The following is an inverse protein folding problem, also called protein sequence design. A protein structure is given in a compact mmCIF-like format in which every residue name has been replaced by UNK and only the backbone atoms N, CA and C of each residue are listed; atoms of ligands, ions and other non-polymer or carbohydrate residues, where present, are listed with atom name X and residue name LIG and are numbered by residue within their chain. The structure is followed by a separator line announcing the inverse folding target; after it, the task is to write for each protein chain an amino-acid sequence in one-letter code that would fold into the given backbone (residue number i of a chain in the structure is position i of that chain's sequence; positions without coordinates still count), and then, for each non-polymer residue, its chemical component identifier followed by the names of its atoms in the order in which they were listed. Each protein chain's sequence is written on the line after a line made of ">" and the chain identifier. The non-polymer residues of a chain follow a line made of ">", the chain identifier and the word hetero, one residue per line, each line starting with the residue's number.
data_IF_205122286190
#
_entry.id   IF_205122286190
#
_cell.length_a   1.000
_cell.length_b   1.000
_cell.length_c   1.000
_cell.angle_alpha   90.00
_cell.angle_beta   90.00
_cell.angle_gamma   90.00
#
_symmetry.space_group_name_H-M   'P 1'
#
loop_
_entity.id
_entity.type
_entity.pdbx_description
1 polymer ?
#
# COMPACT_ATOMS: atom_id res chain seq x y z
N UNK A 1 -16.12 20.13 2.48
CA UNK A 1 -15.61 20.31 1.45
C UNK A 1 -13.89 19.74 1.72
N UNK A 2 -13.73 18.59 1.44
CA UNK A 2 -12.32 18.08 1.55
C UNK A 2 -11.37 19.17 0.43
N UNK A 3 -10.46 20.13 1.10
CA UNK A 3 -9.56 19.94 0.43
C UNK A 3 -8.64 19.48 -0.99
N UNK A 4 -8.25 18.67 -1.88
CA UNK A 4 -7.57 18.23 -3.00
C UNK A 4 -6.59 18.25 -2.71
N UNK A 5 -5.77 17.72 -2.65
CA UNK A 5 -4.35 18.50 -2.76
C UNK A 5 -3.50 17.72 -3.92
N UNK A 6 -3.91 16.25 -4.52
CA UNK A 6 -3.05 15.10 -5.20
C UNK A 6 -2.52 16.13 -6.47
N UNK A 7 -3.32 17.09 -6.80
CA UNK A 7 -2.82 17.74 -8.04
C UNK A 7 -1.51 18.90 -7.77
N UNK A 8 -1.55 19.77 -6.64
CA UNK A 8 -0.39 19.89 -6.21
C UNK A 8 0.56 19.11 -6.18
N UNK A 9 0.76 18.18 -5.73
CA UNK A 9 1.76 16.83 -5.58
C UNK A 9 2.55 16.99 -6.33
N UNK A 10 1.63 16.64 -7.72
CA UNK A 10 2.04 16.25 -9.02
C UNK A 10 3.18 16.96 -9.60
N UNK A 11 2.40 18.38 -9.66
CA UNK A 11 2.60 19.55 -10.04
C UNK A 11 4.33 19.83 -9.29
N UNK A 12 4.25 20.12 -8.01
CA UNK A 12 5.36 20.08 -7.12
C UNK A 12 6.71 19.16 -7.76
N UNK A 13 6.33 17.94 -7.78
CA UNK A 13 7.10 16.69 -7.76
C UNK A 13 7.67 16.98 -9.16
N UNK A 14 7.12 17.29 -10.28
CA UNK A 14 7.66 17.45 -11.30
C UNK A 14 9.16 18.72 -11.27
N UNK A 15 9.15 19.62 -10.23
CA UNK A 15 10.32 20.11 -10.20
C UNK A 15 11.64 19.61 -9.47
N UNK A 16 11.60 18.27 -8.83
CA UNK A 16 12.38 17.34 -8.36
C UNK A 16 13.60 16.98 -8.90
N UNK A 17 14.29 16.67 -8.49
CA UNK A 17 15.40 15.50 -9.25
C UNK A 17 14.97 14.28 -9.12
N UNK A 18 14.88 13.36 -9.87
CA UNK A 18 14.40 11.70 -9.79
C UNK A 18 14.08 11.15 -8.67
N UNK A 19 14.52 10.76 -7.69
CA UNK A 19 14.65 10.40 -6.62
C UNK A 19 13.22 11.22 -5.80
N UNK A 20 13.31 12.43 -5.42
CA UNK A 20 12.29 12.83 -4.88
C UNK A 20 11.00 13.22 -5.81
N UNK A 21 11.01 12.97 -7.30
CA UNK A 21 9.84 13.23 -8.36
C UNK A 21 9.63 11.83 -8.06
N UNK A 22 9.85 11.09 -7.89
CA UNK A 22 9.46 9.46 -7.58
C UNK A 22 8.21 9.18 -6.73
N UNK A 23 9.13 9.90 -5.39
CA UNK A 23 8.29 9.85 -3.94
C UNK A 23 7.13 10.67 -4.40
N UNK A 24 7.01 12.11 -4.72
CA UNK A 24 6.23 13.21 -4.80
C UNK A 24 5.01 12.24 -6.09
N UNK A 25 4.99 11.80 -7.08
CA UNK A 25 4.15 11.26 -7.88
C UNK A 25 3.35 10.15 -7.18
N UNK A 26 4.27 9.22 -5.99
CA UNK A 26 3.66 7.91 -5.26
C UNK A 26 2.34 8.58 -4.83
N UNK A 27 2.61 9.70 -4.03
CA UNK A 27 2.03 10.49 -2.92
C UNK A 27 0.87 10.95 -3.71
N UNK A 28 0.72 11.90 -4.58
CA UNK A 28 -0.28 12.07 -5.40
C UNK A 28 -1.07 11.23 -5.79
N UNK A 29 -0.55 10.50 -6.60
CA UNK A 29 -1.57 9.17 -6.87
C UNK A 29 -2.32 8.68 -5.43
N UNK A 30 -1.54 8.30 -4.83
CA UNK A 30 -1.91 7.68 -3.62
C UNK A 30 -3.65 8.76 -2.57
N UNK A 31 -2.80 9.81 -2.65
CA UNK A 31 -3.79 10.99 -2.25
C UNK A 31 -5.28 11.27 -3.43
N UNK A 32 -5.08 11.05 -4.69
CA UNK A 32 -5.84 11.38 -5.67
C UNK A 32 -6.98 10.33 -5.50
N UNK A 33 -6.68 8.66 -4.91
CA UNK A 33 -7.92 7.98 -4.50
C UNK A 33 -8.42 8.28 -3.32
N UNK A 34 -7.67 8.63 -2.77
CA UNK A 34 -8.28 8.65 -0.98
C UNK A 34 -9.32 9.33 -1.01
N UNK A 35 -8.69 11.22 -1.70
CA UNK A 35 -9.47 12.03 -2.13
C UNK A 35 -10.56 11.80 -2.48
N UNK A 36 -10.83 10.82 -3.60
CA UNK A 36 -12.15 10.84 -4.17
C UNK A 36 -13.14 9.57 -3.34
N UNK A 37 -12.13 8.73 -3.00
CA UNK A 37 -13.10 7.85 -2.33
C UNK A 37 -14.16 8.64 -1.01
N UNK A 38 -13.16 9.67 -0.24
CA UNK A 38 -13.58 10.49 0.71
C UNK A 38 -14.80 11.79 0.76
N UNK A 39 -14.63 12.16 -1.08
CA UNK A 39 -15.56 13.01 -1.80
C UNK A 39 -16.82 12.11 -1.74
N UNK A 40 -16.68 11.04 -1.81
CA UNK A 40 -18.18 9.84 -2.34
C UNK A 40 -17.87 9.53 -3.27
N UNK A 41 -16.93 9.40 -4.04
CA UNK A 41 -16.83 8.89 -5.41
C UNK A 41 -16.42 7.69 -5.67
N UNK A 42 -16.53 7.10 -6.87
CA UNK A 42 -16.11 5.54 -6.96
C UNK A 42 -15.24 5.17 -7.12
N UNK A 43 -14.71 4.12 -6.26
CA UNK A 43 -13.10 3.91 -6.21
C UNK A 43 -13.51 2.25 -5.98
N UNK A 44 -12.07 1.54 -6.24
CA UNK A 44 -11.92 0.23 -6.39
C UNK A 44 -11.11 -0.31 -4.74
N UNK A 45 -11.93 -1.25 -4.42
CA UNK A 45 -11.68 -1.18 -2.82
C UNK A 45 -10.16 -2.16 -2.63
N UNK A 46 -9.21 -1.82 -1.88
CA UNK A 46 -7.94 -2.83 -1.43
C UNK A 46 -7.16 -2.22 -0.52
N UNK A 47 -7.34 -3.44 0.53
CA UNK A 47 -8.80 -3.93 1.01
C UNK A 47 -9.84 -3.70 1.66
N UNK A 48 -9.21 -2.51 1.70
CA UNK A 48 -11.18 -1.89 2.08
C UNK A 48 -10.65 -0.09 1.52
N UNK A 49 -12.00 0.35 1.24
CA UNK A 49 -12.10 2.01 1.08
C UNK A 49 -11.22 2.42 1.48
N UNK A 50 -11.35 2.40 2.95
CA UNK A 50 -10.07 3.76 3.62
C UNK A 50 -8.31 3.42 3.41
N UNK A 51 -8.18 2.29 2.67
CA UNK A 51 -6.92 2.32 2.19
C UNK A 51 -6.76 1.80 0.61
N UNK A 52 -7.62 2.15 -0.04
CA UNK A 52 -7.75 1.96 -1.41
C UNK A 52 -6.50 2.72 -2.32
N UNK A 53 -6.46 3.70 -1.82
CA UNK A 53 -4.98 4.57 -2.42
C UNK A 53 -4.25 3.77 -2.42
N UNK A 54 -3.78 2.90 -1.58
CA UNK A 54 -1.72 2.19 -1.44
C UNK A 54 -1.70 1.92 -2.57
N UNK A 55 -2.42 0.67 -2.78
CA UNK A 55 -2.24 -0.42 -4.36
C UNK A 55 -2.24 0.19 -5.82
N UNK A 56 -3.20 1.05 -6.52
CA UNK A 56 -3.21 1.58 -7.46
C UNK A 56 -2.10 2.66 -7.86
N UNK A 57 -1.75 3.51 -6.63
CA UNK A 57 -0.82 4.26 -6.79
C UNK A 57 1.13 3.12 -6.79
N UNK A 58 0.87 2.18 -5.66
CA UNK A 58 2.05 1.54 -6.35
C UNK A 58 2.00 1.19 -7.64
N UNK A 59 1.14 0.30 -7.87
CA UNK A 59 1.37 -0.65 -9.05
C UNK A 59 1.10 0.77 -10.54
N UNK A 60 0.58 1.37 -10.33
CA UNK A 60 0.40 2.78 -11.63
C UNK A 60 1.93 3.17 -11.88
N UNK A 61 2.36 3.71 -10.94
CA UNK A 61 3.48 4.33 -10.87
C UNK A 61 4.63 3.52 -11.21
N UNK A 62 4.66 2.11 -10.87
CA UNK A 62 5.60 0.99 -11.37
C UNK A 62 5.22 1.08 -12.54
N UNK A 63 4.15 0.80 -13.06
CA UNK A 63 3.66 0.82 -14.55
C UNK A 63 4.02 1.29 -15.68
N UNK A 64 3.76 2.87 -15.04
CA UNK A 64 4.48 4.27 -15.79
C UNK A 64 6.13 4.41 -15.74
N UNK A 65 6.76 4.01 -14.78
CA UNK A 65 8.14 4.41 -14.76
C UNK A 65 8.72 3.43 -15.13
N UNK A 66 8.45 1.39 -15.53
CA UNK A 66 9.09 0.42 -15.29
C UNK A 66 8.53 -0.01 -16.79
N UNK A 67 7.30 0.31 -17.44
CA UNK A 67 7.03 -0.22 -18.29
C UNK A 67 6.67 -1.69 -18.61
N UNK A 68 6.16 -2.13 -17.40
CA UNK A 68 5.35 -3.38 -17.17
C UNK A 68 4.59 -3.44 -17.89
N UNK A 69 4.64 -4.87 -18.48
CA UNK A 69 3.16 -5.23 -18.98
C UNK A 69 2.32 -5.43 -18.97
N UNK A 70 0.59 -5.21 -19.00
CA UNK A 70 -0.30 -5.65 -18.63
C UNK A 70 -0.32 -6.77 -17.98
N UNK A 71 0.34 -7.99 -18.42
CA UNK A 71 -0.01 -9.16 -17.87
C UNK A 71 0.41 -9.45 -16.51
N UNK A 72 1.89 -8.97 -16.11
CA UNK A 72 2.88 -8.85 -15.20
C UNK A 72 2.07 -7.75 -14.14
N UNK A 73 1.38 -6.97 -14.43
CA UNK A 73 0.00 -6.19 -13.87
C UNK A 73 -0.67 -7.09 -12.88
N UNK A 74 -1.18 -7.78 -13.96
CA UNK A 74 -2.51 -8.50 -13.65
C UNK A 74 -1.96 -9.81 -12.83
N UNK A 75 -1.08 -10.35 -13.36
CA UNK A 75 -0.08 -11.64 -11.76
C UNK A 75 0.37 -10.89 -10.68
N UNK A 76 0.87 -9.26 -10.70
CA UNK A 76 0.79 -9.01 -9.28
C UNK A 76 0.20 -8.79 -8.35
N UNK A 77 -1.38 -8.00 -8.95
CA UNK A 77 -2.24 -8.33 -8.37
C UNK A 77 -3.31 -9.38 -7.36
N UNK A 78 -2.58 -10.45 -8.74
CA UNK A 78 -3.39 -11.61 -7.71
C UNK A 78 -2.53 -12.19 -6.70
N UNK A 79 -1.14 -11.74 -6.72
CA UNK A 79 -0.43 -11.76 -5.49
C UNK A 79 -0.86 -10.96 -4.37
N UNK A 80 -0.91 -9.36 -4.45
CA UNK A 80 -1.40 -9.12 -3.66
C UNK A 80 -2.71 -9.47 -3.06
N UNK A 81 -3.76 -9.65 -4.10
CA UNK A 81 -4.94 -10.45 -3.35
C UNK A 81 -4.77 -11.81 -2.18
N UNK A 82 -4.12 -12.51 -2.89
CA UNK A 82 -3.44 -13.50 -1.98
C UNK A 82 -2.98 -13.22 -0.69
N UNK A 83 -1.96 -12.34 -0.72
CA UNK A 83 -1.49 -11.59 0.84
C UNK A 83 -3.45 -11.32 1.61
N UNK A 84 -4.13 -10.27 0.75
CA UNK A 84 -5.13 -9.51 1.54
C UNK A 84 -5.53 -10.58 2.01
N UNK A 85 -6.20 -12.14 1.15
CA UNK A 85 -7.06 -12.97 1.57
C UNK A 85 -6.66 -13.91 2.91
N UNK A 86 -4.78 -14.04 2.79
CA UNK A 86 -4.35 -14.88 3.92
C UNK A 86 -5.10 -13.66 5.09
N UNK A 87 -4.59 -12.27 5.34
CA UNK A 87 -4.95 -11.43 6.05
C UNK A 87 -6.48 -11.33 6.60
N UNK A 88 -7.40 -11.25 5.73
CA UNK A 88 -8.81 -11.45 6.06
C UNK A 88 -8.92 -13.09 6.20
N UNK A 89 -8.31 -14.15 6.28
CA UNK A 89 -8.93 -15.54 6.99
C UNK A 89 -8.62 -15.45 7.72
N UNK A 90 -6.85 -15.10 8.54
CA UNK A 90 -6.52 -15.16 9.59
C UNK A 90 -6.74 -14.51 10.87
N UNK A 91 -7.18 -12.93 10.20
CA UNK A 91 -7.18 -11.73 11.06
C UNK A 91 -8.64 -11.01 10.76
N UNK A 92 -7.95 -9.71 10.55
CA UNK A 92 -9.44 -8.95 10.03
C UNK A 92 -8.45 -7.97 9.41
N UNK A 93 -9.23 -7.46 8.36
CA UNK A 93 -9.17 -6.14 7.47
C UNK A 93 -10.07 -4.70 8.04
N UNK A 94 -10.51 -4.92 9.20
CA UNK A 94 -11.76 -4.01 9.23
C UNK A 94 -10.77 -3.16 10.50
N UNK A 95 -10.74 -1.64 9.96
CA UNK A 95 -10.35 -0.82 10.56
C UNK A 95 -10.88 -0.50 11.77
N UNK A 96 -12.09 -1.15 12.41
CA UNK A 96 -13.36 -1.17 13.36
C UNK A 96 -12.29 -1.97 14.26
N UNK A 97 -12.26 -3.12 14.21
CA UNK A 97 -11.74 -4.23 14.36
C UNK A 97 -10.34 -3.99 14.89
N UNK A 98 -9.61 -4.17 14.55
CA UNK A 98 -8.13 -4.11 14.52
C UNK A 98 -7.34 -3.01 14.15
N UNK A 99 -7.65 -1.65 13.91
CA UNK A 99 -7.30 -0.22 13.58
C UNK A 99 -6.88 -0.19 12.19
N UNK A 100 -6.16 0.99 11.96
CA UNK A 100 -5.78 1.18 10.26
C UNK A 100 -4.53 0.19 10.40
N UNK A 101 -3.87 -0.93 11.10
CA UNK A 101 -3.03 -1.77 10.68
C UNK A 101 -4.00 -2.84 9.64
N UNK A 102 -4.98 -3.24 10.43
CA UNK A 102 -5.52 -3.76 9.03
C UNK A 102 -6.47 -3.37 7.82
N UNK A 103 -6.46 -2.11 7.99
CA UNK A 103 -6.48 -1.62 6.69
C UNK A 103 -5.17 -0.88 5.75
N UNK A 104 -4.85 -0.10 6.21
CA UNK A 104 -3.29 0.52 5.77
C UNK A 104 -2.45 -0.40 6.22
N UNK A 105 -2.20 -1.04 6.82
CA UNK A 105 -1.33 -2.07 7.18
C UNK A 105 -1.20 -3.15 5.86
N UNK A 106 -2.42 -3.98 5.90
CA UNK A 106 -2.50 -4.51 4.87
C UNK A 106 -2.26 -4.08 3.79
N UNK A 107 -2.96 -2.98 3.21
CA UNK A 107 -2.58 -2.68 1.95
C UNK A 107 -1.19 -2.23 1.75
N UNK A 108 -0.34 -1.86 2.37
CA UNK A 108 1.21 -1.89 2.26
C UNK A 108 1.79 -3.25 2.09
N UNK A 109 1.00 -4.09 2.71
CA UNK A 109 1.90 -5.80 2.47
C UNK A 109 1.36 -5.95 1.17
N UNK A 110 0.15 -6.20 0.58
CA UNK A 110 -0.18 -6.37 -0.65
C UNK A 110 0.36 -5.69 -1.35
N UNK A 111 0.60 -3.91 -1.82
CA UNK A 111 1.26 -3.34 -2.48
C UNK A 111 2.86 -4.05 -2.71
N UNK A 112 3.53 -4.63 -1.50
CA UNK A 112 4.66 -4.35 -1.25
C UNK A 112 5.45 -5.73 -1.86
N UNK A 113 4.76 -6.91 -1.39
CA UNK A 113 4.27 -8.29 -2.63
C UNK A 113 4.15 -8.14 -3.61
N UNK A 114 3.23 -7.33 -4.36
CA UNK A 114 3.32 -7.35 -5.84
C UNK A 114 4.07 -6.57 -6.55
N UNK A 115 4.83 -5.49 -5.80
CA UNK A 115 5.95 -4.52 -6.55
C UNK A 115 6.72 -5.90 -6.69
N UNK A 116 7.33 -6.47 -5.01
CA UNK A 116 8.60 -7.22 -5.23
C UNK A 116 8.66 -8.53 -6.25
N UNK A 117 6.84 -8.79 -6.67
CA UNK A 117 6.88 -9.78 -7.77
C UNK A 117 7.20 -9.41 -9.25
N UNK A 118 6.78 -8.47 -9.53
CA UNK A 118 7.26 -7.12 -10.72
C UNK A 118 8.44 -7.06 -11.15
N UNK A 119 9.37 -6.87 -9.80
CA UNK A 119 10.60 -6.85 -9.58
C UNK A 119 11.54 -8.31 -10.06
N UNK A 120 10.89 -9.47 -9.88
CA UNK A 120 11.37 -10.72 -9.80
C UNK A 120 11.48 -11.52 -9.19
N UNK A 121 11.24 -11.06 -7.80
CA UNK A 121 11.54 -11.57 -6.65
C UNK A 121 11.18 -13.35 -6.27
N UNK A 122 11.67 -13.94 -5.13
CA UNK A 122 11.61 -15.17 -5.27
C UNK A 122 10.28 -14.66 -3.97
N UNK A 123 9.19 -16.17 -4.23
CA UNK A 123 8.34 -16.18 -3.17
C UNK A 123 9.07 -16.16 -1.79
N UNK A 124 9.74 -16.40 -1.14
CA UNK A 124 10.54 -15.69 0.48
C UNK A 124 10.76 -14.46 0.16
N UNK A 125 11.33 -13.91 -0.54
CA UNK A 125 11.30 -12.46 -0.78
C UNK A 125 9.89 -11.75 -0.81
N UNK A 126 8.71 -12.18 -1.38
CA UNK A 126 7.52 -11.38 -1.94
C UNK A 126 7.29 -11.68 -0.12
N UNK A 127 7.07 -12.54 0.43
CA UNK A 127 6.36 -12.63 1.41
C UNK A 127 7.59 -11.95 2.41
N UNK A 128 8.76 -11.79 2.80
CA UNK A 128 9.21 -11.12 3.54
C UNK A 128 8.92 -9.54 3.04
N UNK A 129 8.57 -9.04 1.55
CA UNK A 129 7.79 -7.52 1.52
C UNK A 129 7.07 -7.23 1.89
N UNK A 130 5.87 -8.67 2.17
CA UNK A 130 4.18 -8.28 2.66
C UNK A 130 4.74 -8.20 4.16
N UNK A 131 5.33 -9.31 4.84
CA UNK A 131 5.87 -9.10 6.53
C UNK A 131 6.38 -7.29 6.59
N UNK A 132 7.26 -7.44 5.90
CA UNK A 132 7.78 -5.54 6.01
C UNK A 132 6.82 -5.12 6.12
N UNK A 133 5.93 -5.16 5.03
CA UNK A 133 4.75 -4.00 5.04
C UNK A 133 3.50 -3.95 6.22
N UNK A 134 3.08 -5.65 6.78
CA UNK A 134 2.50 -5.26 7.89
C UNK A 134 3.29 -4.89 9.12
N UNK A 135 4.28 -5.44 9.22
CA UNK A 135 4.87 -5.68 10.85
C UNK A 135 4.90 -3.91 11.02
N UNK A 136 5.14 -3.44 10.03
CA UNK A 136 5.86 -2.16 10.57
C UNK A 136 4.72 -1.30 10.41
N UNK A 137 3.39 -0.99 10.17
CA UNK A 137 2.22 -0.73 10.44
C UNK A 137 1.22 -0.99 11.79
N UNK A 138 1.86 -2.16 12.70
CA UNK A 138 1.90 -2.58 13.69
C UNK A 138 1.18 -1.48 14.96
N UNK A 139 0.49 -2.13 15.69
CA UNK A 139 -0.07 -0.67 16.82
C UNK A 139 -1.20 0.40 16.30
N UNK A 140 -0.85 0.72 15.08
CA UNK A 140 -1.61 2.15 14.07
C UNK A 140 -2.96 1.82 14.40
N UNK A 141 -3.55 2.33 15.43
CA UNK A 141 -4.83 2.63 15.94
C UNK A 141 -5.89 3.15 14.59
N UNK A 142 -7.23 3.31 14.57
CA UNK A 142 -7.88 3.70 14.28
C UNK A 142 -9.05 4.41 14.93
N UNK A 143 -9.58 5.78 15.05
CA UNK A 143 -10.19 6.65 15.54
C UNK A 143 -11.58 7.66 14.70
N UNK A 144 -12.46 6.79 13.79
CA UNK A 144 -13.10 7.09 12.79
C UNK A 144 -14.23 8.05 13.76
N UNK A 145 -14.03 9.19 13.42
CA UNK A 145 -15.28 10.16 13.84
C UNK A 145 -16.71 9.91 13.38
N UNK A 146 -17.81 9.59 13.87
CA UNK A 146 -18.64 9.31 13.00
C UNK A 146 -18.72 8.20 11.86
N UNK A 147 -18.08 7.63 12.02
CA UNK A 147 -17.62 6.29 10.76
C UNK A 147 -16.98 7.16 9.89
N UNK A 148 -16.44 8.32 9.82
CA UNK A 148 -16.26 9.34 8.34
C UNK A 148 -14.46 8.75 8.46
N UNK A 149 -14.10 8.86 7.50
CA UNK A 149 -12.57 8.79 6.97
C UNK A 149 -12.15 10.53 7.16
N UNK A 150 -11.09 10.10 7.83
CA UNK A 150 -10.25 11.35 8.81
C UNK A 150 -9.11 11.81 7.84
N UNK A 151 -8.69 12.96 7.61
CA UNK A 151 -7.58 13.44 7.05
C UNK A 151 -6.10 12.90 6.96
N UNK A 152 -5.58 12.77 8.37
CA UNK A 152 -4.98 11.15 8.71
C UNK A 152 -5.05 9.86 8.13
N UNK A 153 -6.09 9.27 7.38
CA UNK A 153 -6.41 8.20 6.90
C UNK A 153 -6.23 8.30 5.41
N UNK A 154 -6.02 9.57 4.97
CA UNK A 154 -5.60 10.09 3.46
C UNK A 154 -4.41 10.15 3.19
N UNK A 155 -3.56 10.51 4.39
CA UNK A 155 -1.98 10.78 4.41
C UNK A 155 -1.23 9.43 4.70
N UNK A 156 -2.09 8.75 5.14
CA UNK A 156 -1.59 7.15 5.76
C UNK A 156 -1.57 6.68 4.46
N UNK A 157 -2.61 6.43 3.45
CA UNK A 157 -2.64 6.08 2.05
C UNK A 157 -0.85 6.50 1.11
N UNK A 158 -0.95 7.73 1.41
CA UNK A 158 0.20 8.11 0.77
C UNK A 158 1.50 7.81 1.27
N UNK A 159 1.99 7.99 2.60
CA UNK A 159 3.16 7.05 3.44
C UNK A 159 2.83 5.74 3.09
N UNK A 160 1.97 4.61 3.44
CA UNK A 160 2.33 3.17 3.36
C UNK A 160 2.52 3.10 2.01
N UNK A 161 2.37 4.16 0.46
CA UNK A 161 2.07 3.12 -0.49
C UNK A 161 3.79 3.77 -0.94
N UNK A 162 4.24 4.52 -0.27
CA UNK A 162 6.12 4.71 -0.09
C UNK A 162 6.35 3.39 0.49
N UNK A 163 6.11 2.66 1.80
CA UNK A 163 6.40 2.21 2.62
C UNK A 163 6.40 0.57 1.75
N UNK A 164 5.83 0.86 1.18
CA UNK A 164 5.61 -0.21 -0.16
C UNK A 164 6.58 -1.23 -0.61
N UNK A 165 7.26 0.35 -1.32
CA UNK A 165 8.38 0.43 -2.30
C UNK A 165 9.73 -0.28 -1.56
N UNK A 166 9.48 1.12 -0.26
CA UNK A 166 10.64 0.50 0.69
C UNK A 166 10.75 -0.53 1.20
N UNK A 167 9.67 -1.57 1.68
CA UNK A 167 9.95 -3.00 1.48
C UNK A 167 10.37 -3.85 1.11
N UNK A 168 9.61 -3.63 -0.29
CA UNK A 168 10.12 -4.11 -1.97
C UNK A 168 11.64 -4.45 -1.84
N UNK A 169 12.09 -3.19 -1.68
CA UNK A 169 13.42 -2.57 -2.08
C UNK A 169 14.29 -3.32 -1.31
N UNK A 170 13.71 -3.65 0.21
CA UNK A 170 14.45 -4.06 1.47
C UNK A 170 14.60 -5.51 1.33
N UNK A 171 13.89 -6.02 1.02
CA UNK A 171 13.69 -7.32 0.69
C UNK A 171 14.62 -8.36 0.02
N UNK A 172 14.89 -7.47 -1.64
CA UNK A 172 15.14 -7.33 -2.69
C UNK A 172 16.62 -7.73 -2.63
N UNK A 173 17.42 -6.75 -1.29
CA UNK A 173 18.72 -7.15 -1.04
C UNK A 173 19.13 -8.15 -0.32
N UNK A 174 18.21 -8.99 0.04
CA UNK A 174 18.22 -10.30 0.97
C UNK A 174 17.72 -11.48 0.21
N UNK A 175 18.32 -12.48 0.70
CA UNK A 175 17.66 -13.61 0.10
C UNK A 175 16.28 -14.14 0.70
N UNK A 176 15.84 -13.49 1.28
CA UNK A 176 14.32 -13.77 1.50
C UNK A 176 13.99 -14.50 3.36
N UNK A 177 15.69 -15.02 3.84
CA UNK A 177 15.30 -15.60 5.01
C UNK A 177 15.47 -14.24 6.08
N UNK A 178 14.12 -14.55 7.04
CA UNK A 178 13.79 -13.53 8.02
C UNK A 178 13.55 -14.71 9.39
N UNK A 179 13.79 -13.57 10.53
CA UNK A 179 13.30 -14.43 11.60
C UNK A 179 11.95 -14.35 11.41
N UNK A 180 10.89 -13.43 11.39
CA UNK A 180 9.32 -12.91 12.21
C UNK A 180 9.06 -12.89 10.85
N UNK A 181 8.51 -14.41 10.57
CA UNK A 181 6.84 -14.72 9.47
C UNK A 181 5.88 -13.69 9.06
N UNK A 182 5.69 -13.83 7.88
CA UNK A 182 3.94 -12.95 8.05
C UNK A 182 3.21 -13.47 8.45
N UNK A 183 3.26 -14.76 8.69
CA UNK A 183 1.95 -15.46 9.88
C UNK A 183 2.08 -15.32 10.76
N UNK A 184 3.20 -14.95 11.40
CA UNK A 184 3.43 -14.11 13.12
C UNK A 184 2.93 -12.68 12.96
N UNK A 185 3.34 -12.23 11.87
CA UNK A 185 2.82 -10.58 12.32
C UNK A 185 1.26 -10.63 11.92
N UNK A 186 0.63 -11.34 11.03
CA UNK A 186 -1.11 -11.71 11.18
C UNK A 186 -1.51 -11.96 12.21
N UNK A 187 -0.97 -13.57 12.58
CA UNK A 187 -1.49 -13.40 14.37
C UNK A 187 -1.10 -12.89 15.55
N UNK A 188 -0.34 -11.64 15.34
CA UNK A 188 -0.67 -10.47 16.26
C UNK A 188 -0.92 -9.56 16.41
N UNK A 189 -2.00 -9.29 15.10
CA UNK A 189 -2.40 -8.02 14.83
C UNK A 189 -3.90 -8.00 15.51
#
# INVERSE_FOLDING_TARGET
>A
NLPRRAMRYNVRASGYSQSLKSRGLIFSYALAVSEENASGGRIVTAPTCGSSGVMPAVLYHLWKTREFSEQRICRALATAGLIGNIVKHNASISGAEVGCQGEVGVACAMAAAAANQLFGGTPAQIEYAAEMGLEHHLGMTCDPVCGLVQIPCIERNAYAAARALDANLYSMYTDGHHRVSFDRVVEVM
#
